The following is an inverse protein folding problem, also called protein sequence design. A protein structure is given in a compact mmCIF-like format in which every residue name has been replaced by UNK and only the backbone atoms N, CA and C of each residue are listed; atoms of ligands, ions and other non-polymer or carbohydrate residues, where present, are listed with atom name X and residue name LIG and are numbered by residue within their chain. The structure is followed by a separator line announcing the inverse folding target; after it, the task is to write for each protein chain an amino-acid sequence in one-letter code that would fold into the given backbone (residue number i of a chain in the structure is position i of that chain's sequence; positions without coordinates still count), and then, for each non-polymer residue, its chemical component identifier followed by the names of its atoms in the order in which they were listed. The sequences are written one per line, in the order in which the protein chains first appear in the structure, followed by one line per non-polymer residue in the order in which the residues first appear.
data_IF_467796006650
#
_entry.id   IF_467796006650
#
_cell.length_a   1.000
_cell.length_b   1.000
_cell.length_c   1.000
_cell.angle_alpha   90.00
_cell.angle_beta   90.00
_cell.angle_gamma   90.00
#
_symmetry.space_group_name_H-M   'P 1'
#
loop_
_entity.id
_entity.type
_entity.pdbx_description
1 polymer ?
#
# COMPACT_ATOMS: atom_id res chain seq x y z
N UNK A 1 58.80 21.64 48.97
CA UNK A 1 58.02 22.08 47.89
C UNK A 1 56.64 21.69 47.19
N UNK A 2 55.67 21.57 47.63
CA UNK A 2 55.01 22.93 47.55
C UNK A 2 53.59 22.93 48.43
N UNK A 3 52.93 24.19 48.95
CA UNK A 3 51.59 24.15 49.45
C UNK A 3 51.41 25.33 48.04
N UNK A 4 49.98 25.24 47.45
CA UNK A 4 48.87 26.26 47.30
C UNK A 4 47.76 25.91 47.04
N UNK A 5 46.72 26.37 47.69
CA UNK A 5 45.15 26.46 47.92
C UNK A 5 44.91 27.28 46.88
N UNK A 6 43.80 27.42 46.52
CA UNK A 6 42.77 28.23 45.93
C UNK A 6 42.18 28.36 44.50
N UNK A 7 40.70 27.79 44.52
CA UNK A 7 39.73 28.57 43.90
C UNK A 7 39.64 29.15 42.64
N UNK A 8 38.95 28.62 41.52
CA UNK A 8 38.37 29.40 40.61
C UNK A 8 36.91 27.97 40.03
N UNK A 9 36.08 28.53 40.69
CA UNK A 9 34.74 28.45 39.96
C UNK A 9 34.36 29.43 38.94
N UNK A 10 35.23 29.63 38.08
CA UNK A 10 34.68 30.75 37.08
C UNK A 10 32.87 30.27 36.89
N UNK A 11 31.96 30.76 36.63
CA UNK A 11 30.62 31.12 36.57
C UNK A 11 30.12 30.95 34.73
N UNK A 12 29.61 29.82 34.73
CA UNK A 12 29.86 29.47 32.69
C UNK A 12 29.12 30.58 32.75
N UNK A 13 27.52 31.10 33.10
CA UNK A 13 26.64 32.26 32.88
C UNK A 13 27.05 33.51 32.84
N UNK A 14 28.80 33.62 32.85
CA UNK A 14 29.10 35.03 32.67
C UNK A 14 29.47 35.16 31.30
N UNK A 15 29.77 33.91 30.56
CA UNK A 15 30.31 34.30 28.85
C UNK A 15 29.23 34.21 28.16
N UNK A 16 29.28 35.73 26.71
CA UNK A 16 27.80 36.10 26.42
C UNK A 16 27.97 35.11 24.98
N UNK A 17 28.39 34.31 24.65
CA UNK A 17 28.28 33.21 23.90
C UNK A 17 27.62 31.96 24.20
N UNK A 18 27.27 31.68 26.07
CA UNK A 18 26.31 30.89 26.07
C UNK A 18 25.57 31.70 26.94
N UNK A 19 25.43 33.19 27.03
CA UNK A 19 24.08 33.50 27.57
C UNK A 19 22.61 33.70 25.87
N UNK A 20 24.12 33.53 24.98
CA UNK A 20 23.30 33.85 23.76
C UNK A 20 22.71 32.44 23.00
N UNK A 21 23.19 31.33 23.36
CA UNK A 21 23.29 30.09 22.94
C UNK A 21 21.79 29.41 23.90
N UNK A 22 22.13 29.75 25.26
CA UNK A 22 20.68 29.79 26.15
C UNK A 22 19.34 30.50 25.44
N UNK A 23 19.71 31.79 25.52
CA UNK A 23 18.48 32.29 24.50
C UNK A 23 17.94 31.98 23.33
N UNK A 24 18.74 31.56 22.76
CA UNK A 24 18.50 31.08 21.74
C UNK A 24 17.84 29.12 21.90
N UNK A 25 18.14 28.63 22.67
CA UNK A 25 17.65 27.51 23.47
C UNK A 25 16.33 28.09 23.47
N UNK A 26 15.75 28.66 24.57
CA UNK A 26 14.58 29.40 25.30
C UNK A 26 13.46 29.78 23.98
N UNK A 27 14.29 30.43 23.26
CA UNK A 27 13.33 30.96 22.05
C UNK A 27 12.60 29.83 21.25
N UNK A 28 13.07 29.04 20.91
CA UNK A 28 12.68 27.81 19.92
C UNK A 28 11.94 26.78 21.29
N UNK A 29 12.27 26.79 22.24
CA UNK A 29 11.44 26.04 23.61
C UNK A 29 10.11 26.70 23.40
N UNK A 30 9.93 28.10 23.90
CA UNK A 30 8.94 29.03 24.15
C UNK A 30 7.90 28.61 22.67
N UNK A 31 8.78 28.59 21.49
CA UNK A 31 8.03 28.36 20.20
C UNK A 31 7.67 27.36 20.01
N UNK A 32 8.60 25.94 20.63
CA UNK A 32 7.68 24.51 20.81
C UNK A 32 6.59 24.50 21.97
N UNK A 33 6.47 25.55 23.16
CA UNK A 33 5.47 25.61 23.77
C UNK A 33 4.18 26.30 22.99
N UNK A 34 4.05 27.19 22.32
CA UNK A 34 3.26 28.26 21.48
C UNK A 34 2.40 27.62 20.48
N UNK A 35 3.30 26.14 20.11
CA UNK A 35 2.77 25.27 18.66
C UNK A 35 2.21 24.31 19.58
N UNK A 36 3.08 23.78 20.62
CA UNK A 36 2.01 22.83 21.42
C UNK A 36 0.81 22.60 21.93
N UNK A 37 0.37 24.48 22.40
CA UNK A 37 -0.53 24.80 22.95
C UNK A 37 -1.63 25.18 21.56
N UNK A 38 -1.62 24.66 20.46
CA UNK A 38 -2.74 24.37 19.54
C UNK A 38 -3.69 23.07 20.39
N UNK A 39 -4.03 23.58 21.18
CA UNK A 39 -4.88 22.64 21.81
C UNK A 39 -5.93 21.76 20.92
N UNK A 40 -5.48 20.19 21.61
CA UNK A 40 -6.51 18.92 21.56
C UNK A 40 -7.57 19.69 21.97
N UNK A 41 -8.44 20.06 20.89
CA UNK A 41 -9.92 19.65 20.83
C UNK A 41 -10.42 18.32 20.76
N UNK A 42 -10.51 17.58 22.29
CA UNK A 42 -11.17 16.96 22.76
C UNK A 42 -12.46 17.30 21.83
N UNK A 43 -12.39 16.26 20.71
CA UNK A 43 -13.78 16.06 19.83
C UNK A 43 -14.43 15.32 20.43
N UNK A 44 -15.45 16.18 21.11
CA UNK A 44 -16.72 15.59 21.91
C UNK A 44 -17.36 14.69 20.77
N UNK A 45 -16.91 13.26 21.01
CA UNK A 45 -17.63 12.44 20.40
C UNK A 45 -19.27 12.40 20.60
N UNK A 46 -19.95 13.44 20.45
CA UNK A 46 -21.34 13.17 20.17
C UNK A 46 -21.37 11.98 19.56
N UNK A 47 -22.43 11.03 20.01
CA UNK A 47 -23.17 9.74 19.62
C UNK A 47 -24.00 9.96 18.35
N UNK A 48 -23.50 10.50 17.29
CA UNK A 48 -24.27 11.02 15.91
C UNK A 48 -23.71 9.02 14.88
N UNK A 49 -24.55 8.25 15.93
CA UNK A 49 -24.25 7.08 15.05
C UNK A 49 -25.00 7.02 13.69
N UNK A 50 -25.91 7.79 13.08
CA UNK A 50 -26.41 8.53 11.73
C UNK A 50 -25.73 8.84 10.78
N UNK A 51 -24.57 9.68 11.08
CA UNK A 51 -24.02 10.57 10.73
C UNK A 51 -22.59 9.85 10.11
N UNK A 52 -22.02 9.03 10.83
CA UNK A 52 -20.98 8.11 10.82
C UNK A 52 -21.53 6.54 9.64
N UNK A 53 -22.88 6.29 9.35
CA UNK A 53 -23.48 5.42 8.52
C UNK A 53 -23.74 6.05 7.11
N UNK A 54 -23.47 7.35 7.06
CA UNK A 54 -24.42 8.43 5.79
C UNK A 54 -23.51 7.71 4.89
N UNK A 55 -21.81 7.70 4.96
CA UNK A 55 -20.64 7.99 3.92
C UNK A 55 -20.28 6.28 3.70
N UNK A 56 -20.85 5.39 4.11
CA UNK A 56 -20.58 4.03 4.16
C UNK A 56 -22.18 3.84 2.88
N UNK A 57 -22.85 4.39 2.60
CA UNK A 57 -23.96 4.39 1.61
C UNK A 57 -23.30 5.43 0.81
N UNK A 58 -22.26 5.99 0.72
CA UNK A 58 -21.65 7.06 -0.56
C UNK A 58 -21.53 6.52 -2.04
N UNK A 59 -22.15 6.92 -2.73
CA UNK A 59 -22.26 6.43 -4.12
C UNK A 59 -20.38 6.58 -4.76
N UNK A 60 -20.34 5.78 -5.24
CA UNK A 60 -18.47 5.89 -6.42
C UNK A 60 -18.81 7.41 -6.73
N UNK A 61 -17.46 7.66 -6.46
CA UNK A 61 -17.11 9.14 -7.33
C UNK A 61 -16.30 8.77 -8.47
N UNK A 62 -16.93 9.27 -9.31
CA UNK A 62 -15.67 9.11 -10.92
C UNK A 62 -14.96 10.66 -11.53
N UNK A 63 -14.22 10.01 -11.46
CA UNK A 63 -12.97 10.92 -12.33
C UNK A 63 -13.69 11.64 -13.92
N UNK A 64 -12.64 12.39 -14.81
CA UNK A 64 -13.27 12.64 -15.52
C UNK A 64 -13.39 11.54 -16.66
N UNK A 65 -14.78 12.28 -17.32
CA UNK A 65 -15.86 11.53 -17.95
C UNK A 65 -15.92 10.07 -17.83
N UNK A 66 -15.90 9.66 -16.13
CA UNK A 66 -15.89 8.11 -15.97
C UNK A 66 -15.09 7.51 -16.03
N UNK A 67 -13.53 8.15 -16.51
CA UNK A 67 -12.33 6.98 -16.70
C UNK A 67 -11.75 6.30 -15.47
N UNK A 68 -12.26 7.18 -14.40
CA UNK A 68 -11.68 6.63 -12.90
C UNK A 68 -13.16 6.66 -11.89
N UNK A 69 -12.54 5.47 -11.21
CA UNK A 69 -14.28 5.46 -10.46
C UNK A 69 -13.55 5.34 -8.65
N UNK A 70 -13.81 6.02 -7.52
CA UNK A 70 -13.27 5.97 -5.78
C UNK A 70 -14.65 5.23 -5.47
N UNK A 71 -14.64 4.34 -4.84
CA UNK A 71 -15.85 3.28 -4.34
C UNK A 71 -15.02 3.82 -2.74
N UNK A 72 -16.02 4.29 -1.99
CA UNK A 72 -15.79 4.51 -0.83
C UNK A 72 -15.79 2.97 -0.18
N UNK A 73 -15.03 3.20 1.16
CA UNK A 73 -14.58 1.86 1.96
C UNK A 73 -14.65 1.84 3.46
N UNK A 74 -15.05 0.65 4.18
CA UNK A 74 -14.54 0.56 5.68
C UNK A 74 -14.12 -0.21 6.16
N UNK A 75 -12.68 -0.33 5.79
CA UNK A 75 -12.01 -1.52 6.13
C UNK A 75 -10.57 -0.71 6.03
N UNK A 76 -9.34 -1.22 6.81
CA UNK A 76 -7.86 -0.49 6.55
C UNK A 76 -7.64 -1.10 5.40
N UNK A 77 -8.11 -1.64 3.83
CA UNK A 77 -7.98 -2.06 2.79
C UNK A 77 -8.43 -1.23 1.82
N UNK A 78 -6.94 -1.03 0.92
CA UNK A 78 -7.38 -0.26 -0.54
C UNK A 78 -7.11 -1.51 -1.90
N UNK A 79 -8.33 -1.18 -2.26
CA UNK A 79 -8.06 -2.31 -3.82
C UNK A 79 -7.71 -1.62 -4.70
N UNK A 80 -6.40 -1.37 -5.92
CA UNK A 80 -6.51 -0.72 -6.55
C UNK A 80 -6.58 -1.68 -7.93
N UNK A 81 -7.02 -0.90 -9.02
CA UNK A 81 -6.90 -2.33 -9.88
C UNK A 81 -6.68 -0.81 -11.20
N UNK A 82 -5.79 -0.77 -11.95
CA UNK A 82 -4.83 0.16 -12.83
C UNK A 82 -5.32 -0.66 -14.06
N UNK A 83 -5.51 -1.79 -14.71
CA UNK A 83 -5.13 -2.06 -16.09
C UNK A 83 -5.89 -2.94 -16.57
N UNK A 84 -7.50 -3.18 -15.62
CA UNK A 84 -8.66 -3.48 -16.23
C UNK A 84 -9.43 -3.06 -17.08
N UNK A 85 -9.19 -1.85 -17.38
CA UNK A 85 -10.42 -1.10 -17.99
C UNK A 85 -10.99 -1.60 -19.56
N UNK A 86 -12.30 -1.04 -19.89
CA UNK A 86 -12.85 -1.42 -20.99
C UNK A 86 -12.89 0.09 -21.94
N UNK A 87 -12.64 1.05 -21.36
CA UNK A 87 -12.76 1.98 -22.35
C UNK A 87 -11.69 2.77 -23.34
N UNK A 88 -11.87 2.66 -24.69
CA UNK A 88 -10.97 2.91 -25.37
C UNK A 88 -11.88 3.87 -26.12
N UNK A 89 -11.90 5.42 -25.27
CA UNK A 89 -12.21 6.49 -26.01
C UNK A 89 -11.64 6.87 -27.52
N UNK A 90 -12.05 7.45 -28.39
CA UNK A 90 -10.93 8.35 -29.69
C UNK A 90 -10.32 9.55 -28.59
N UNK A 91 -10.99 10.34 -27.80
CA UNK A 91 -10.67 11.20 -27.03
C UNK A 91 -9.13 11.33 -26.92
N UNK A 92 -9.22 9.97 -26.49
CA UNK A 92 -7.43 9.54 -25.50
C UNK A 92 -6.85 8.78 -26.90
N UNK A 93 -5.55 9.53 -27.14
CA UNK A 93 -4.90 9.23 -28.21
C UNK A 93 -4.39 7.71 -27.37
N UNK A 94 -4.11 6.51 -28.00
CA UNK A 94 -3.06 5.36 -28.09
C UNK A 94 -1.47 5.48 -27.43
N UNK A 95 -0.95 5.29 -26.08
CA UNK A 95 0.64 5.41 -25.97
C UNK A 95 1.27 4.89 -26.90
N UNK A 96 1.91 5.51 -27.24
CA UNK A 96 2.99 5.38 -28.36
C UNK A 96 4.15 4.46 -28.05
N UNK A 97 4.42 3.09 -28.55
CA UNK A 97 6.16 2.58 -28.00
C UNK A 97 7.32 3.08 -28.31
N UNK A 98 7.41 4.46 -27.44
CA UNK A 98 8.59 5.34 -28.06
C UNK A 98 9.70 4.70 -26.82
N UNK A 99 9.08 4.54 -25.90
CA UNK A 99 9.48 3.71 -24.80
C UNK A 99 10.04 2.56 -24.93
N UNK A 100 10.92 1.78 -24.82
CA UNK A 100 11.69 -0.08 -25.12
C UNK A 100 10.89 -0.53 -23.82
N UNK A 101 9.95 -1.61 -24.15
CA UNK A 101 9.57 -2.32 -23.11
C UNK A 101 8.05 -2.01 -22.71
N UNK A 102 7.59 -0.99 -23.42
CA UNK A 102 5.67 -0.63 -23.28
C UNK A 102 4.74 -1.63 -23.17
N UNK A 103 4.37 -2.21 -22.21
CA UNK A 103 3.61 -2.86 -22.47
C UNK A 103 1.96 -2.42 -22.50
N UNK A 104 1.16 -2.27 -23.23
CA UNK A 104 -0.13 -1.95 -23.73
C UNK A 104 -1.33 -2.66 -23.82
N UNK A 105 -1.19 -4.08 -23.47
CA UNK A 105 -2.18 -5.40 -22.97
C UNK A 105 -2.68 -5.35 -22.15
N UNK A 106 -4.37 -4.80 -21.65
CA UNK A 106 -5.07 -5.11 -20.54
C UNK A 106 -4.19 -6.52 -19.59
N UNK A 107 -4.84 -5.89 -18.09
CA UNK A 107 -4.84 -7.23 -17.27
C UNK A 107 -6.11 -7.67 -17.37
N UNK A 108 -6.52 -8.99 -18.48
CA UNK A 108 -8.04 -8.97 -18.71
C UNK A 108 -8.33 -9.08 -17.17
N UNK A 109 -9.91 -8.96 -17.31
CA UNK A 109 -10.79 -9.62 -15.89
C UNK A 109 -9.86 -9.05 -14.78
N UNK A 110 -9.01 -8.22 -14.50
CA UNK A 110 -9.14 -7.35 -13.21
C UNK A 110 -10.23 -6.79 -12.22
N UNK A 111 -10.61 -6.00 -13.26
CA UNK A 111 -11.73 -5.05 -12.74
C UNK A 111 -13.29 -6.00 -12.18
N UNK A 112 -13.23 -6.78 -13.17
CA UNK A 112 -14.58 -7.76 -12.46
C UNK A 112 -14.11 -8.34 -11.55
N UNK A 113 -12.95 -8.76 -11.06
CA UNK A 113 -12.25 -9.55 -9.91
C UNK A 113 -12.25 -8.56 -8.81
N UNK A 114 -11.75 -7.49 -8.76
CA UNK A 114 -11.67 -6.04 -8.03
C UNK A 114 -13.27 -5.87 -7.73
N UNK A 115 -14.14 -5.97 -8.05
CA UNK A 115 -15.18 -5.70 -7.57
C UNK A 115 -16.24 -6.98 -6.89
N UNK A 116 -16.07 -7.94 -7.90
CA UNK A 116 -16.37 -9.80 -7.29
C UNK A 116 -15.81 -9.62 -5.49
N UNK A 117 -14.04 -9.38 -5.50
CA UNK A 117 -13.49 -9.61 -4.49
C UNK A 117 -14.18 -8.63 -3.17
N UNK A 118 -14.15 -7.61 -3.88
CA UNK A 118 -15.22 -6.83 -2.78
C UNK A 118 -16.47 -7.12 -1.99
N UNK A 119 -17.19 -7.60 -3.05
CA UNK A 119 -18.76 -7.97 -2.71
C UNK A 119 -18.21 -9.75 -1.50
N UNK A 120 -17.31 -10.56 -1.88
CA UNK A 120 -17.21 -11.41 -1.22
C UNK A 120 -16.60 -11.07 0.11
N UNK A 121 -16.00 -10.15 0.14
CA UNK A 121 -15.12 -9.57 1.32
C UNK A 121 -16.17 -8.90 2.19
N UNK A 122 -17.20 -8.14 1.40
CA UNK A 122 -18.18 -7.27 2.78
C UNK A 122 -19.12 -8.94 2.93
N UNK A 123 -19.53 -9.76 1.92
CA UNK A 123 -20.50 -10.92 2.46
C UNK A 123 -19.85 -11.73 4.05
N UNK A 124 -18.35 -11.62 4.09
CA UNK A 124 -17.45 -12.05 4.97
C UNK A 124 -17.53 -11.28 6.59
N UNK A 125 -17.81 -10.02 6.12
CA UNK A 125 -17.22 -8.50 7.43
C UNK A 125 -18.70 -7.66 7.12
N UNK A 126 -19.42 -8.52 7.76
CA UNK A 126 -20.84 -8.15 8.03
C UNK A 126 -21.32 -6.61 7.20
N UNK A 127 -21.12 -6.81 5.70
CA UNK A 127 -21.11 -5.23 5.40
C UNK A 127 -20.45 -4.89 4.94
N UNK A 128 -19.01 -4.73 5.47
CA UNK A 128 -17.78 -4.13 5.44
C UNK A 128 -17.26 -4.39 4.71
N UNK A 129 -16.87 -3.18 3.48
CA UNK A 129 -15.76 -3.62 2.26
C UNK A 129 -14.51 -2.54 2.12
N UNK A 130 -13.42 -2.76 1.46
CA UNK A 130 -12.32 -2.51 1.23
C UNK A 130 -12.85 -1.07 0.31
N UNK A 131 -12.00 0.14 0.46
CA UNK A 131 -12.05 0.73 -0.34
C UNK A 131 -11.45 0.73 -1.71
N UNK A 132 -11.91 1.35 -3.10
CA UNK A 132 -11.21 0.59 -4.20
C UNK A 132 -11.20 2.01 -5.05
N UNK A 133 -9.94 1.60 -5.81
CA UNK A 133 -10.10 2.82 -7.16
C UNK A 133 -9.74 2.23 -8.13
N UNK A 134 -10.45 2.19 -9.53
CA UNK A 134 -10.45 1.80 -10.41
C UNK A 134 -10.03 2.12 -11.68
N UNK A 135 -9.21 2.49 -12.55
CA UNK A 135 -8.97 2.90 -14.07
C UNK A 135 -9.53 2.02 -15.01
N UNK A 136 -10.78 2.74 -15.51
CA UNK A 136 -11.79 2.41 -16.61
C UNK A 136 -10.81 2.25 -18.55
N UNK A 137 -10.15 3.13 -17.99
CA UNK A 137 -9.93 2.93 -19.47
C UNK A 137 -8.84 1.54 -19.92
N UNK A 138 -8.32 1.04 -21.35
CA UNK A 138 -7.59 0.23 -21.52
C UNK A 138 -6.02 0.71 -20.91
N UNK A 139 -5.15 -0.07 -20.76
CA UNK A 139 -3.37 0.27 -20.63
C UNK A 139 -2.89 0.72 -22.05
N UNK A 140 -3.26 0.30 -23.37
CA UNK A 140 -3.42 1.10 -24.24
C UNK A 140 -3.55 2.64 -24.31
N UNK A 141 -4.45 3.17 -23.49
CA UNK A 141 -4.78 4.45 -23.58
C UNK A 141 -4.06 5.09 -22.48
N UNK A 142 -3.90 4.69 -21.48
CA UNK A 142 -3.09 4.62 -20.17
C UNK A 142 -2.42 4.13 -19.27
N UNK A 143 -1.28 3.91 -18.82
CA UNK A 143 -0.86 3.10 -17.56
C UNK A 143 -0.38 4.20 -16.64
N UNK A 144 -1.84 3.96 -15.50
CA UNK A 144 -1.88 5.03 -14.20
C UNK A 144 -0.93 3.83 -13.27
N UNK A 145 -0.12 2.95 -13.67
CA UNK A 145 0.55 2.16 -12.70
C UNK A 145 1.96 2.84 -13.37
N UNK A 146 2.51 4.10 -14.18
CA UNK A 146 3.83 4.21 -14.37
C UNK A 146 3.73 5.77 -13.88
N UNK A 147 4.78 6.61 -13.16
CA UNK A 147 4.88 7.72 -13.67
C UNK A 147 4.48 8.34 -14.81
N UNK A 148 3.88 9.50 -14.11
CA UNK A 148 2.81 10.30 -15.90
C UNK A 148 3.64 10.47 -16.98
N UNK A 149 4.82 11.01 -17.07
CA UNK A 149 5.81 10.77 -18.21
C UNK A 149 5.60 9.57 -18.95
N UNK A 150 5.46 8.14 -18.54
CA UNK A 150 5.69 6.92 -19.41
C UNK A 150 3.93 6.18 -19.23
N UNK A 151 3.38 7.11 -18.20
CA UNK A 151 2.14 6.82 -18.37
C UNK A 151 0.90 7.30 -19.51
N UNK A 152 1.12 8.22 -19.82
CA UNK A 152 0.78 9.18 -20.95
C UNK A 152 1.25 9.03 -22.02
N UNK A 153 0.36 9.39 -23.14
CA UNK A 153 0.84 10.07 -24.23
C UNK A 153 1.59 11.17 -24.25
N UNK A 154 0.59 12.22 -23.81
CA UNK A 154 0.97 13.61 -23.79
C UNK A 154 0.67 14.20 -22.44
N UNK A 155 2.02 14.76 -22.10
CA UNK A 155 2.22 15.31 -20.66
C UNK A 155 0.99 16.15 -19.49
N UNK A 156 1.48 17.14 -20.74
CA UNK A 156 0.45 18.40 -20.20
C UNK A 156 -0.66 18.89 -21.07
N UNK A 157 -1.30 19.39 -20.38
CA UNK A 157 -2.61 20.94 -20.87
C UNK A 157 -3.77 19.66 -21.46
N UNK A 158 -4.07 18.68 -20.96
CA UNK A 158 -4.68 17.61 -21.81
C UNK A 158 -5.35 16.26 -20.69
N UNK A 159 -6.34 15.75 -21.32
CA UNK A 159 -7.32 14.78 -21.01
C UNK A 159 -6.37 13.67 -20.11
N UNK A 160 -5.26 13.38 -20.66
CA UNK A 160 -4.70 11.92 -20.07
C UNK A 160 -3.83 12.59 -19.24
N UNK A 161 -3.60 14.23 -18.58
CA UNK A 161 -2.83 13.96 -17.84
C UNK A 161 -4.16 14.54 -16.45
N UNK A 162 -5.35 14.72 -16.95
CA UNK A 162 -6.62 14.81 -15.62
C UNK A 162 -6.96 13.13 -15.50
N UNK A 163 -6.91 12.63 -16.55
CA UNK A 163 -7.17 11.24 -16.06
C UNK A 163 -6.27 10.50 -15.07
N UNK A 164 -4.68 10.52 -15.59
CA UNK A 164 -4.15 10.23 -14.40
C UNK A 164 -3.83 10.82 -13.02
N UNK A 165 -4.29 12.55 -13.00
CA UNK A 165 -4.12 12.87 -11.28
C UNK A 165 -5.42 12.33 -11.13
N UNK A 166 -6.54 12.13 -11.69
CA UNK A 166 -7.69 11.79 -10.69
C UNK A 166 -7.69 10.36 -10.31
N UNK A 167 -7.14 9.07 -10.61
CA UNK A 167 -6.58 8.14 -10.51
C UNK A 167 -5.83 8.32 -9.01
N UNK A 168 -4.70 8.65 -8.92
CA UNK A 168 -3.80 8.95 -8.15
C UNK A 168 -4.18 10.12 -7.00
N UNK A 169 -5.35 10.41 -7.36
CA UNK A 169 -6.31 11.66 -6.31
C UNK A 169 -6.97 10.58 -5.59
N UNK A 170 -7.81 9.40 -6.26
CA UNK A 170 -8.31 8.58 -5.57
C UNK A 170 -7.63 7.27 -4.88
N UNK A 171 -6.64 7.16 -5.18
CA UNK A 171 -5.64 6.38 -4.09
C UNK A 171 -5.75 7.40 -2.83
N UNK A 172 -4.84 8.56 -2.66
CA UNK A 172 -4.68 9.16 -1.88
C UNK A 172 -5.84 9.72 -0.56
N UNK A 173 -6.83 9.64 -1.66
CA UNK A 173 -7.88 10.10 -0.62
C UNK A 173 -8.44 8.61 0.25
N UNK A 174 -8.64 7.69 -0.33
CA UNK A 174 -8.48 6.28 0.09
C UNK A 174 -7.59 6.21 1.18
N UNK A 175 -6.28 6.56 1.16
CA UNK A 175 -4.92 6.57 1.67
C UNK A 175 -5.19 7.24 3.28
N UNK A 176 -5.70 8.39 2.93
CA UNK A 176 -6.43 9.56 4.21
C UNK A 176 -7.25 9.38 4.72
N UNK A 177 -8.44 8.68 4.25
CA UNK A 177 -9.33 7.82 5.00
C UNK A 177 -9.45 7.23 5.82
N UNK A 178 -7.89 6.18 5.28
CA UNK A 178 -7.22 4.92 6.15
C UNK A 178 -6.61 5.21 6.96
N UNK A 179 -5.74 6.79 7.09
CA UNK A 179 -4.95 7.23 7.94
C UNK A 179 -6.11 7.72 9.63
N UNK A 180 -7.28 8.42 8.72
CA UNK A 180 -7.81 9.13 9.82
C UNK A 180 -8.57 8.20 10.73
N UNK A 181 -8.99 7.34 10.29
CA UNK A 181 -10.05 5.93 10.87
C UNK A 181 -8.91 4.91 11.63
N UNK A 182 -8.07 4.15 11.01
CA UNK A 182 -6.90 3.18 11.41
C UNK A 182 -5.56 3.51 11.67
N UNK A 183 -5.18 5.05 10.90
CA UNK A 183 -3.31 5.24 11.30
C UNK A 183 -2.84 4.28 10.37
N UNK A 184 -3.03 3.42 10.22
CA UNK A 184 -2.50 2.66 9.18
C UNK A 184 -3.27 1.62 8.22
N UNK A 185 -3.03 1.04 7.18
CA UNK A 185 -3.91 -0.20 6.43
C UNK A 185 -3.10 -0.83 4.96
N UNK A 186 -3.48 -1.23 4.75
CA UNK A 186 -3.25 -2.15 3.44
C UNK A 186 -3.67 -1.62 2.12
N UNK A 187 -2.73 -1.61 1.01
CA UNK A 187 -2.92 -1.06 -0.41
C UNK A 187 -2.87 -2.67 -1.25
N UNK A 188 -3.41 -3.55 -1.78
CA UNK A 188 -3.02 -4.39 -2.80
C UNK A 188 -3.80 -3.72 -4.18
N UNK A 189 -2.52 -4.15 -4.90
CA UNK A 189 -2.39 -3.51 -6.41
C UNK A 189 -2.95 -4.69 -7.17
N UNK A 190 -4.04 -4.77 -7.79
CA UNK A 190 -4.14 -6.21 -8.22
C UNK A 190 -4.03 -6.51 -10.12
N UNK A 191 -3.05 -6.77 -10.47
CA UNK A 191 -2.38 -6.87 -11.53
C UNK A 191 -3.04 -8.48 -12.27
N UNK A 192 -2.47 -8.73 -13.65
CA UNK A 192 -2.67 -9.59 -14.30
C UNK A 192 -1.19 -10.05 -15.51
N UNK A 193 -0.33 -10.70 -14.91
CA UNK A 193 0.64 -11.67 -15.94
C UNK A 193 0.44 -12.53 -16.81
N UNK A 194 1.74 -12.94 -17.45
CA UNK A 194 1.23 -14.25 -18.47
C UNK A 194 2.65 -15.40 -18.47
N UNK A 195 3.43 -15.35 -17.38
CA UNK A 195 4.47 -16.09 -16.97
C UNK A 195 4.19 -17.88 -17.00
N UNK A 196 4.77 -18.30 -17.65
CA UNK A 196 4.35 -19.76 -17.29
C UNK A 196 4.48 -20.60 -16.38
N UNK A 197 5.12 -20.33 -15.69
CA UNK A 197 5.25 -20.74 -14.17
C UNK A 197 3.52 -20.71 -13.63
N UNK A 198 2.61 -19.83 -14.20
CA UNK A 198 1.50 -19.96 -13.51
C UNK A 198 1.09 -19.32 -11.90
N UNK A 199 2.53 -19.07 -11.63
CA UNK A 199 1.86 -18.54 -10.17
C UNK A 199 1.39 -17.35 -9.74
N UNK A 200 0.63 -17.25 -8.53
CA UNK A 200 0.45 -15.72 -8.09
C UNK A 200 1.42 -15.24 -7.22
N UNK A 201 2.16 -13.94 -7.86
CA UNK A 201 3.18 -13.17 -7.85
C UNK A 201 3.09 -11.96 -6.64
N UNK A 202 3.44 -12.54 -5.41
CA UNK A 202 3.23 -11.06 -4.93
C UNK A 202 4.31 -10.11 -4.78
N UNK A 203 4.45 -9.12 -5.17
CA UNK A 203 5.36 -7.85 -5.02
C UNK A 203 5.38 -7.20 -4.21
N UNK A 204 6.62 -7.83 -3.46
CA UNK A 204 6.74 -6.15 -2.11
C UNK A 204 7.54 -5.48 -2.00
N UNK A 205 8.44 -5.05 -3.14
CA UNK A 205 9.58 -3.82 -3.78
C UNK A 205 10.84 -4.78 -3.70
N UNK A 206 10.52 -6.15 -3.51
CA UNK A 206 12.11 -6.76 -3.47
C UNK A 206 12.07 -7.30 -4.71
N UNK A 207 13.68 -7.48 -4.89
CA UNK A 207 13.65 -8.23 -6.25
C UNK A 207 13.92 -9.77 -6.00
N UNK A 208 14.12 -10.41 -7.32
CA UNK A 208 14.04 -11.95 -7.11
C UNK A 208 15.51 -12.42 -6.58
N UNK A 209 16.79 -11.27 -6.42
CA UNK A 209 17.70 -11.98 -6.21
C UNK A 209 17.70 -11.66 -4.57
N UNK A 210 17.29 -10.93 -4.09
CA UNK A 210 16.58 -10.39 -2.39
C UNK A 210 15.49 -11.83 -1.90
N UNK A 211 14.57 -11.64 -2.57
CA UNK A 211 13.89 -13.01 -2.14
C UNK A 211 14.56 -14.35 -2.07
N UNK A 212 15.96 -14.30 -2.73
CA UNK A 212 16.64 -15.92 -3.06
C UNK A 212 17.95 -15.94 -1.67
N UNK A 213 17.74 -14.76 -0.96
CA UNK A 213 18.36 -15.16 0.18
C UNK A 213 18.26 -15.61 1.25
N UNK A 214 18.77 -16.17 2.16
CA UNK A 214 18.76 -17.35 3.16
C UNK A 214 17.75 -16.84 4.57
N UNK A 215 16.84 -17.53 4.95
CA UNK A 215 16.17 -16.64 6.00
C UNK A 215 17.25 -16.21 6.88
N UNK A 216 18.65 -16.55 7.73
CA UNK A 216 19.45 -15.98 8.33
C UNK A 216 19.77 -14.18 7.51
N UNK A 217 19.66 -14.19 6.54
CA UNK A 217 20.01 -12.92 5.51
C UNK A 217 19.32 -11.88 5.97
N UNK A 218 18.09 -12.48 5.25
CA UNK A 218 16.63 -11.52 5.31
C UNK A 218 16.49 -11.09 6.64
N UNK A 219 16.63 -12.05 7.77
CA UNK A 219 15.89 -11.49 9.14
C UNK A 219 17.60 -10.56 9.87
N UNK A 220 18.69 -11.27 9.55
CA UNK A 220 19.76 -10.11 10.19
C UNK A 220 19.98 -8.86 9.29
N UNK A 221 19.41 -8.68 8.30
CA UNK A 221 19.58 -7.40 7.37
C UNK A 221 18.07 -6.59 7.71
N UNK A 222 18.46 -5.72 8.60
CA UNK A 222 17.24 -4.55 8.52
C UNK A 222 17.21 -3.92 7.59
N UNK A 223 18.15 -2.85 6.76
CA UNK A 223 18.13 -3.12 5.65
C UNK A 223 17.50 -3.36 4.06
N UNK A 224 16.67 -4.51 4.33
CA UNK A 224 16.28 -5.27 3.13
C UNK A 224 14.55 -5.02 3.80
N UNK A 225 14.37 -5.02 4.94
CA UNK A 225 13.37 -4.67 5.75
C UNK A 225 12.82 -3.36 5.37
N UNK A 226 13.71 -2.20 5.45
CA UNK A 226 13.29 -0.98 5.42
C UNK A 226 13.30 -0.50 3.73
N UNK A 227 13.81 -1.39 2.86
CA UNK A 227 13.30 -1.25 1.55
C UNK A 227 11.96 -2.00 0.56
N UNK A 228 11.39 -2.34 1.73
CA UNK A 228 9.99 -3.32 1.16
C UNK A 228 9.33 -2.35 1.40
N UNK A 229 8.50 -2.83 0.84
CA UNK A 229 6.63 -2.24 0.94
C UNK A 229 5.65 -2.62 1.94
N UNK A 230 6.22 -3.39 2.63
CA UNK A 230 5.61 -3.62 3.70
C UNK A 230 6.44 -3.89 5.22
N UNK A 231 7.39 -2.37 4.97
CA UNK A 231 8.28 -2.46 6.14
C UNK A 231 7.66 -1.80 7.40
N UNK A 232 6.47 -1.17 7.80
CA UNK A 232 5.76 -0.65 8.34
C UNK A 232 4.93 -2.14 9.50
N UNK A 233 4.24 -3.16 8.23
CA UNK A 233 4.24 -4.12 8.91
C UNK A 233 5.31 -4.82 9.97
N UNK A 234 6.54 -4.86 9.13
CA UNK A 234 7.60 -5.33 10.14
C UNK A 234 8.10 -4.92 11.47
N UNK A 235 8.16 -3.38 11.24
CA UNK A 235 8.44 -2.65 12.32
C UNK A 235 7.70 -2.89 13.59
N UNK A 236 5.96 -3.11 12.84
CA UNK A 236 5.11 -3.30 14.21
C UNK A 236 5.60 -4.35 14.65
N UNK A 237 5.93 -5.69 14.12
CA UNK A 237 5.81 -7.07 14.10
C UNK A 237 7.13 -7.68 14.78
N UNK A 238 8.09 -6.84 14.28
CA UNK A 238 9.44 -7.18 14.61
C UNK A 238 9.77 -8.06 15.96
N UNK A 239 9.12 -7.32 16.91
CA UNK A 239 9.37 -8.40 18.34
C UNK A 239 8.90 -9.58 18.93
N UNK A 240 7.75 -10.16 17.57
CA UNK A 240 7.46 -11.29 17.51
C UNK A 240 7.01 -11.91 16.46
N UNK A 241 8.36 -11.63 15.20
CA UNK A 241 7.93 -12.17 14.07
C UNK A 241 9.05 -11.69 13.23
N UNK A 242 9.61 -12.68 12.54
CA UNK A 242 11.00 -12.07 11.91
C UNK A 242 10.52 -11.67 10.27
N UNK A 243 11.31 -10.94 9.44
CA UNK A 243 10.97 -10.49 8.58
C UNK A 243 11.11 -11.38 7.29
N UNK A 244 11.02 -12.29 7.37
CA UNK A 244 10.96 -13.92 6.41
C UNK A 244 9.82 -14.56 6.79
N UNK A 245 9.45 -14.99 7.44
CA UNK A 245 8.14 -14.88 8.41
C UNK A 245 7.05 -14.23 7.75
N UNK A 246 6.99 -12.78 7.47
CA UNK A 246 6.05 -12.09 6.80
C UNK A 246 5.83 -12.08 5.23
N UNK A 247 7.31 -12.47 4.86
CA UNK A 247 7.42 -12.68 3.48
C UNK A 247 6.84 -13.98 2.95
N UNK A 248 7.54 -14.78 3.92
CA UNK A 248 6.87 -16.30 2.76
C UNK A 248 6.93 -17.19 4.13
N UNK A 249 6.41 -17.04 5.54
CA UNK A 249 6.18 -18.03 6.24
C UNK A 249 4.70 -18.58 5.97
N UNK A 250 4.56 -20.29 6.43
CA UNK A 250 3.31 -21.23 5.96
C UNK A 250 2.39 -20.32 6.78
N UNK A 251 2.08 -20.01 8.11
CA UNK A 251 0.68 -19.14 9.00
C UNK A 251 1.05 -18.01 8.86
N UNK A 252 1.83 -16.98 8.51
CA UNK A 252 2.13 -15.54 8.32
C UNK A 252 2.17 -14.50 7.27
N UNK A 253 2.79 -15.07 6.44
CA UNK A 253 2.74 -14.50 5.23
C UNK A 253 1.28 -14.90 4.12
N UNK A 254 0.95 -13.98 3.57
CA UNK A 254 -0.28 -13.92 2.36
C UNK A 254 -0.04 -14.87 1.63
N UNK A 255 1.26 -15.02 1.36
CA UNK A 255 1.45 -16.52 -0.22
C UNK A 255 0.92 -17.50 0.89
N UNK A 256 1.97 -17.78 1.88
CA UNK A 256 1.41 -19.08 2.65
C UNK A 256 -0.21 -19.50 2.57
N UNK A 257 -0.80 -18.35 2.93
CA UNK A 257 -2.05 -18.88 3.46
C UNK A 257 -2.82 -18.85 1.84
N UNK A 258 -2.55 -18.29 0.71
CA UNK A 258 -2.77 -18.81 -0.96
C UNK A 258 -2.32 -19.88 -0.75
N UNK A 259 -0.75 -20.25 -0.26
CA UNK A 259 0.13 -21.83 -1.44
C UNK A 259 -1.47 -22.96 -0.46
N UNK A 260 -1.84 -22.54 0.74
CA UNK A 260 -2.30 -23.58 1.75
C UNK A 260 -4.10 -23.74 1.50
N UNK A 261 -4.83 -22.42 0.57
CA UNK A 261 -5.69 -22.62 -0.51
C UNK A 261 -5.25 -22.86 -1.43
N UNK A 262 -4.71 -23.92 -1.62
CA UNK A 262 -4.59 -24.61 -2.81
C UNK A 262 -3.58 -23.93 -4.37
N UNK A 263 -2.84 -22.43 -4.07
CA UNK A 263 -2.45 -21.83 -5.21
C UNK A 263 -0.81 -21.30 -5.15
N UNK A 264 -0.67 -22.54 -5.79
CA UNK A 264 0.89 -21.58 -6.60
C UNK A 264 1.42 -19.95 -5.68
N UNK A 265 1.94 -19.67 -4.72
CA UNK A 265 2.53 -18.38 -4.62
C UNK A 265 3.71 -18.36 -4.41
N UNK A 266 4.75 -16.95 -5.10
CA UNK A 266 5.54 -16.66 -5.22
C UNK A 266 5.75 -15.55 -4.26
N UNK A 267 6.29 -14.78 -3.23
CA UNK A 267 6.98 -15.96 -2.45
C UNK A 267 6.12 -16.62 -0.99
N UNK A 268 6.31 -17.62 -1.02
CA UNK A 268 5.24 -18.32 -0.01
C UNK A 268 6.54 -19.86 0.57
N UNK A 269 5.79 -20.44 1.38
CA UNK A 269 6.67 -21.38 2.42
C UNK A 269 6.92 -22.43 1.59
N UNK A 270 6.23 -22.79 0.50
CA UNK A 270 6.50 -23.61 -0.72
C UNK A 270 7.66 -22.86 -1.35
N UNK A 271 6.86 -21.88 -2.34
CA UNK A 271 7.86 -21.33 -3.68
C UNK A 271 8.58 -19.90 -2.52
N UNK A 272 9.52 -19.90 -2.31
CA UNK A 272 10.07 -18.96 -1.18
C UNK A 272 10.59 -18.12 -2.27
N UNK A 273 11.12 -18.05 -3.33
CA UNK A 273 11.56 -16.59 -4.31
C UNK A 273 11.31 -17.39 -5.78
N UNK A 274 11.53 -16.57 -6.91
CA UNK A 274 10.99 -16.84 -8.00
C UNK A 274 12.80 -17.33 -8.47
N UNK A 275 12.74 -18.43 -9.35
CA UNK A 275 13.66 -19.11 -9.76
C UNK A 275 14.78 -18.29 -10.51
N UNK A 276 15.83 -18.64 -10.92
CA UNK A 276 17.23 -17.83 -11.69
C UNK A 276 16.34 -17.30 -13.05
N UNK A 277 15.91 -17.95 -13.55
CA UNK A 277 15.38 -17.80 -15.38
C UNK A 277 13.51 -17.37 -14.93
N UNK A 278 12.88 -17.21 -13.99
CA UNK A 278 11.88 -17.10 -14.01
C UNK A 278 11.33 -15.87 -13.94
N UNK A 279 10.65 -15.23 -14.64
CA UNK A 279 9.93 -13.70 -14.54
C UNK A 279 9.49 -13.44 -13.25
N UNK A 280 9.22 -12.27 -12.53
CA UNK A 280 8.51 -12.07 -11.12
C UNK A 280 8.50 -10.39 -11.00
N UNK A 281 7.13 -9.95 -10.78
CA UNK A 281 7.09 -8.30 -11.14
C UNK A 281 7.01 -8.14 -9.38
N UNK A 282 8.32 -7.65 -8.67
CA UNK A 282 8.44 -7.06 -7.42
C UNK A 282 7.58 -6.10 -7.25
N UNK A 283 6.66 -5.44 -7.91
CA UNK A 283 6.06 -4.17 -7.46
C UNK A 283 6.19 -3.35 -8.49
N UNK A 284 5.11 -2.59 -8.87
CA UNK A 284 5.18 -1.36 -10.03
C UNK A 284 5.08 -0.54 -9.36
N UNK A 285 4.81 1.10 -9.84
CA UNK A 285 4.66 2.15 -9.64
C UNK A 285 3.95 2.40 -7.98
N UNK A 286 2.41 2.11 -8.03
CA UNK A 286 1.59 2.60 -7.10
C UNK A 286 1.74 1.67 -6.11
N UNK A 287 2.71 0.69 -6.02
CA UNK A 287 3.36 -0.18 -4.66
C UNK A 287 4.76 0.55 -4.06
N UNK A 288 5.24 1.27 -5.20
CA UNK A 288 6.57 2.03 -4.61
C UNK A 288 5.88 2.73 -4.47
N UNK A 289 5.05 4.07 -4.81
CA UNK A 289 4.89 5.39 -4.34
C UNK A 289 4.18 4.91 -3.10
N UNK A 290 3.23 4.22 -3.20
CA UNK A 290 2.21 4.69 -1.68
C UNK A 290 2.49 3.51 -0.22
N UNK A 291 3.28 2.83 -0.84
CA UNK A 291 3.65 1.64 0.46
C UNK A 291 4.70 1.98 1.23
N UNK A 292 4.75 1.34 1.71
CA UNK A 292 5.31 1.98 3.62
C UNK A 292 6.59 2.31 3.63
N UNK A 293 7.36 1.45 2.42
CA UNK A 293 8.93 1.82 2.49
C UNK A 293 9.39 3.29 2.69
N UNK A 294 9.10 4.00 2.22
CA UNK A 294 9.46 5.42 2.78
C UNK A 294 8.45 6.09 3.92
N UNK A 295 9.62 6.24 4.84
CA UNK A 295 8.49 7.14 6.09
C UNK A 295 7.47 7.68 6.70
N UNK A 296 7.02 8.17 5.21
CA UNK A 296 5.77 9.23 4.99
C UNK A 296 4.65 8.80 4.71
N UNK A 297 4.40 7.35 4.49
CA UNK A 297 3.25 6.53 3.73
C UNK A 297 2.78 5.80 5.57
N UNK A 298 1.62 6.06 5.40
CA UNK A 298 1.15 5.00 6.58
C UNK A 298 0.49 3.56 6.16
N UNK A 299 -0.04 3.48 4.89
CA UNK A 299 0.21 1.71 4.22
C UNK A 299 0.84 1.34 3.88
N UNK A 300 0.98 -0.01 4.20
CA UNK A 300 1.99 -1.40 3.74
C UNK A 300 1.12 -1.78 1.76
N UNK A 301 2.12 -1.89 1.53
CA UNK A 301 1.29 -2.28 -0.16
C UNK A 301 2.16 -3.77 -0.48
N UNK A 302 0.80 -4.21 -1.07
CA UNK A 302 1.65 -5.31 -2.03
C UNK A 302 0.72 -5.51 -2.90
N UNK A 303 1.71 -6.03 -4.35
CA UNK A 303 1.59 -6.27 -5.43
C UNK A 303 0.81 -7.61 -6.17
N UNK A 304 -0.36 -7.80 -6.33
CA UNK A 304 -0.78 -8.86 -6.38
C UNK A 304 -0.79 -9.27 -8.34
N UNK A 305 -0.08 -10.29 -8.43
CA UNK A 305 0.02 -10.46 -10.26
C UNK A 305 -0.81 -11.93 -10.47
N UNK A 306 -1.67 -12.30 -11.04
CA UNK A 306 -2.62 -13.09 -11.15
C UNK A 306 -2.77 -13.78 -12.77
N UNK A 307 -2.11 -15.14 -12.77
CA UNK A 307 -2.09 -16.12 -13.64
C UNK A 307 -3.06 -15.63 -14.64
N UNK A 308 -2.77 -16.16 -16.19
CA UNK A 308 -3.66 -16.09 -17.09
C UNK A 308 -4.92 -17.01 -16.72
N UNK A 309 -4.54 -18.19 -16.15
CA UNK A 309 -5.80 -19.44 -15.80
C UNK A 309 -7.11 -18.92 -14.90
N UNK A 310 -6.70 -18.02 -14.05
CA UNK A 310 -7.66 -17.52 -12.88
C UNK A 310 -8.15 -16.48 -13.65
N UNK A 311 -7.46 -15.27 -14.58
CA UNK A 311 -8.19 -14.71 -14.72
C UNK A 311 -9.09 -15.02 -15.95
N UNK A 312 -8.93 -15.79 -16.79
CA UNK A 312 -9.27 -15.91 -18.09
C UNK A 312 -10.22 -17.17 -17.94
N UNK A 313 -10.00 -17.91 -17.40
CA UNK A 313 -10.22 -19.16 -16.62
C UNK A 313 -12.20 -19.19 -16.64
N UNK A 314 -12.85 -20.17 -16.95
CA UNK A 314 -14.17 -20.06 -16.53
C UNK A 314 -14.83 -19.44 -15.45
N UNK A 315 -15.97 -19.01 -15.81
CA UNK A 315 -16.48 -18.46 -14.62
C UNK A 315 -16.44 -19.17 -12.93
N UNK A 316 -16.63 -20.17 -13.20
CA UNK A 316 -16.83 -21.22 -11.63
C UNK A 316 -15.29 -20.84 -11.05
N UNK A 317 -14.00 -21.30 -12.04
CA UNK A 317 -12.88 -21.25 -11.72
C UNK A 317 -12.69 -19.89 -10.95
N UNK A 318 -13.16 -18.92 -11.33
CA UNK A 318 -12.47 -17.08 -11.56
C UNK A 318 -13.64 -16.86 -10.49
N UNK A 319 -14.51 -17.08 -9.94
CA UNK A 319 -15.64 -17.05 -8.83
C UNK A 319 -14.97 -17.52 -7.28
N UNK A 320 -14.69 -18.61 -7.57
CA UNK A 320 -14.01 -19.81 -6.58
C UNK A 320 -12.76 -19.39 -6.46
N UNK A 321 -11.73 -18.62 -7.13
CA UNK A 321 -10.82 -18.35 -6.84
C UNK A 321 -10.77 -16.70 -6.21
N UNK A 322 -12.18 -15.88 -6.47
CA UNK A 322 -11.92 -14.69 -5.82
C UNK A 322 -13.13 -15.11 -4.34
N UNK A 323 -13.77 -16.12 -3.90
CA UNK A 323 -13.61 -17.39 -3.06
C UNK A 323 -12.63 -16.85 -1.60
N UNK A 324 -11.68 -17.49 -2.51
CA UNK A 324 -10.53 -17.71 -1.46
C UNK A 324 -9.54 -16.78 -1.65
N UNK A 325 -9.57 -15.66 -2.68
CA UNK A 325 -8.85 -14.35 -2.17
C UNK A 325 -8.99 -13.96 -1.40
N UNK A 326 -10.87 -13.77 -1.35
CA UNK A 326 -11.64 -12.90 -0.33
C UNK A 326 -10.77 -13.71 1.43
N UNK A 327 -11.30 -14.95 1.61
CA UNK A 327 -10.94 -15.66 2.46
C UNK A 327 -9.43 -15.44 3.16
N UNK A 328 -8.27 -15.26 2.20
CA UNK A 328 -7.47 -14.80 2.55
C UNK A 328 -6.62 -13.38 2.93
N UNK A 329 -7.30 -12.93 2.17
CA UNK A 329 -6.88 -10.71 2.20
C UNK A 329 -7.70 -11.19 4.10
N UNK A 330 -9.15 -11.18 4.16
CA UNK A 330 -9.73 -11.20 4.92
C UNK A 330 -9.29 -11.49 6.16
N UNK A 331 -8.24 -12.87 6.31
CA UNK A 331 -7.34 -13.47 7.41
C UNK A 331 -6.65 -12.89 7.71
N UNK A 332 -5.73 -12.31 6.66
CA UNK A 332 -4.83 -11.01 6.72
C UNK A 332 -5.06 -9.94 7.57
N UNK A 333 -5.86 -8.94 6.65
CA UNK A 333 -5.92 -8.19 7.63
C UNK A 333 -6.76 -7.84 9.30
N UNK A 334 -7.47 -9.09 9.55
CA UNK A 334 -8.04 -9.58 10.57
C UNK A 334 -6.44 -9.86 11.42
N UNK A 335 -5.51 -10.25 10.87
CA UNK A 335 -4.53 -10.48 11.31
C UNK A 335 -3.76 -9.55 11.66
N UNK A 336 -3.13 -8.21 10.81
CA UNK A 336 -2.58 -7.34 10.63
C UNK A 336 -2.77 -6.18 10.76
N UNK A 337 -4.06 -5.94 10.41
CA UNK A 337 -4.58 -4.30 10.27
C UNK A 337 -5.66 -3.89 10.61
N UNK A 338 -5.98 -4.86 11.68
CA UNK A 338 -7.32 -4.64 12.26
C UNK A 338 -7.06 -4.26 13.34
N UNK A 339 -7.61 -2.82 14.14
CA UNK A 339 -6.57 -2.21 15.46
C UNK A 339 -7.16 -3.38 16.42
N UNK A 340 -6.19 -3.74 17.34
CA UNK A 340 -6.86 -4.61 18.69
C UNK A 340 -8.17 -3.75 19.23
N UNK A 341 -9.24 -4.06 19.40
CA UNK A 341 -9.63 -3.66 20.13
C UNK A 341 -9.77 -4.19 21.87
N UNK A 342 -9.30 -2.83 22.51
CA UNK A 342 -9.62 -3.13 23.65
C UNK A 342 -10.72 -3.35 24.29
N UNK A 343 -11.40 -4.23 23.90
CA UNK A 343 -12.63 -4.84 24.58
C UNK A 343 -12.41 -4.90 26.25
N UNK A 344 -12.50 -4.03 26.77
CA UNK A 344 -12.82 -3.55 28.04
C UNK A 344 -14.49 -4.79 27.87
N UNK A 345 -14.11 -5.54 28.74
CA UNK A 345 -15.45 -6.63 29.20
C UNK A 345 -16.40 -5.86 30.41
#
# INVERSE_FOLDING_TARGET
MARFQGRYQKNLLKNPKISVLIAVFFLFFILYISTSNFQSKSVAITNNSDSDISYLLAPSSYGYNNFSEFIPGHLPLILSIPHGGHLFPDEIPDRKQTIPGTIKSNDINTQEIGHLLSKRIMQRLNGRRPFIVVNHLGRSKIDVNRPLKEGVEIESGNETQIVWNDYHSFIRDAIDEVELRFGYGLLIDIHGHGHPENYIELGYVLSSATLSLSTNALDNNIEIASESSIRALYTRKQNVMSFSELLRGEYTSLGGKLQNLGYDTVPSHVHQFPMPNERYFHGGYSVQRYGSRHNEQVVDAIQIELPRFLRLGNKRLREHFVDNLAEALVWYIQKYYFPFKNVEM
#
